data_IF_471228554179
#
_entry.id   IF_471228554179
#
_cell.length_a   1.000
_cell.length_b   1.000
_cell.length_c   1.000
_cell.angle_alpha   90.00
_cell.angle_beta   90.00
_cell.angle_gamma   90.00
#
_symmetry.space_group_name_H-M   'P 1'
#
loop_
_entity.id
_entity.type
_entity.pdbx_description
1 polymer ?
#
# COMPACT_ATOMS: atom_id res chain seq x y z
N UNK A 1 -16.05 -18.65 -9.20
CA UNK A 1 -15.12 -18.23 -8.29
C UNK A 1 -14.88 -19.52 -7.52
N UNK A 2 -13.11 -19.39 -6.32
CA UNK A 2 -13.43 -20.68 -5.70
C UNK A 2 -11.46 -21.02 -6.17
N UNK A 3 -11.08 -20.31 -7.04
CA UNK A 3 -9.59 -20.02 -6.92
C UNK A 3 -8.79 -19.87 -5.78
N UNK A 4 -7.60 -19.96 -6.13
CA UNK A 4 -6.45 -19.70 -4.82
C UNK A 4 -5.16 -18.86 -5.95
N UNK A 5 -4.61 -18.18 -4.99
CA UNK A 5 -3.03 -16.91 -5.35
C UNK A 5 -2.97 -16.52 -6.81
N UNK A 6 -2.17 -15.75 -6.62
CA UNK A 6 -1.60 -14.24 -8.14
C UNK A 6 -1.84 -15.09 -9.34
N UNK A 7 -2.28 -14.17 -10.35
CA UNK A 7 -1.69 -14.43 -11.39
C UNK A 7 -1.80 -13.33 -11.60
N UNK A 8 -0.66 -13.02 -13.13
CA UNK A 8 0.03 -11.92 -14.11
C UNK A 8 0.02 -12.17 -15.49
N UNK A 9 -0.60 -11.35 -16.30
CA UNK A 9 -0.95 -11.84 -17.80
C UNK A 9 -0.02 -10.54 -18.46
N UNK A 10 0.51 -10.78 -19.27
CA UNK A 10 1.63 -9.99 -20.16
C UNK A 10 1.47 -10.18 -21.41
N UNK A 11 1.63 -9.53 -22.57
CA UNK A 11 1.38 -9.47 -24.18
C UNK A 11 2.43 -10.68 -24.41
N UNK A 12 1.48 -11.34 -25.03
CA UNK A 12 2.03 -12.79 -25.91
C UNK A 12 3.57 -13.05 -26.44
N UNK A 13 3.97 -11.99 -26.85
CA UNK A 13 5.04 -11.23 -28.09
C UNK A 13 6.25 -11.21 -27.03
N UNK A 14 6.17 -11.30 -25.47
CA UNK A 14 7.12 -11.46 -24.74
C UNK A 14 7.90 -10.14 -24.27
N UNK A 15 9.03 -10.27 -24.12
CA UNK A 15 10.28 -8.84 -24.20
C UNK A 15 9.98 -8.18 -22.68
N UNK A 16 9.71 -7.33 -22.64
CA UNK A 16 9.94 -6.07 -21.11
C UNK A 16 8.26 -6.45 -20.53
N UNK A 17 7.74 -6.67 -21.38
CA UNK A 17 6.41 -6.92 -20.55
C UNK A 17 6.06 -8.34 -19.77
N UNK A 18 7.00 -9.15 -20.22
CA UNK A 18 7.04 -10.66 -19.81
C UNK A 18 7.96 -10.38 -18.69
N UNK A 19 9.54 -10.08 -18.69
CA UNK A 19 10.08 -9.39 -17.81
C UNK A 19 9.74 -8.65 -17.04
N UNK A 20 8.57 -7.84 -17.11
CA UNK A 20 7.77 -7.11 -15.84
C UNK A 20 6.76 -8.48 -14.92
N UNK A 21 6.35 -8.80 -15.80
CA UNK A 21 5.46 -9.78 -15.31
C UNK A 21 6.05 -11.08 -13.71
N UNK A 22 7.29 -11.44 -14.72
CA UNK A 22 8.62 -12.44 -13.87
C UNK A 22 8.65 -11.90 -12.65
N UNK A 23 9.28 -10.32 -12.38
CA UNK A 23 10.07 -9.86 -11.53
C UNK A 23 9.01 -9.50 -10.41
N UNK A 24 7.53 -9.11 -10.94
CA UNK A 24 6.38 -8.76 -10.01
C UNK A 24 5.97 -10.11 -9.45
N UNK A 25 5.69 -11.14 -9.68
CA UNK A 25 5.77 -12.57 -9.55
C UNK A 25 6.63 -12.87 -8.49
N UNK A 26 7.62 -12.94 -9.02
CA UNK A 26 9.22 -12.77 -8.01
C UNK A 26 9.07 -12.48 -6.57
N UNK A 27 8.40 -11.05 -6.62
CA UNK A 27 8.31 -10.38 -5.47
C UNK A 27 7.31 -10.69 -4.63
N UNK A 28 6.06 -10.99 -5.21
CA UNK A 28 4.25 -11.34 -4.68
C UNK A 28 4.85 -12.35 -3.82
N UNK A 29 5.30 -13.42 -4.64
CA UNK A 29 5.88 -15.05 -4.13
C UNK A 29 6.51 -14.68 -2.70
N UNK A 30 7.36 -13.60 -2.54
CA UNK A 30 8.65 -13.13 -1.53
C UNK A 30 7.61 -13.00 -0.54
N UNK A 31 6.39 -12.62 -0.50
CA UNK A 31 5.65 -11.62 -0.07
C UNK A 31 4.69 -12.21 0.84
N UNK A 32 4.36 -13.93 0.31
CA UNK A 32 3.70 -15.02 1.14
C UNK A 32 2.30 -15.29 0.30
N UNK A 33 1.83 -14.77 -0.89
CA UNK A 33 1.17 -14.86 -1.59
C UNK A 33 1.45 -16.13 -2.65
N UNK A 34 0.57 -17.45 -2.73
CA UNK A 34 0.79 -18.35 -3.59
C UNK A 34 0.91 -17.88 -5.15
N UNK A 35 1.77 -17.89 -6.23
CA UNK A 35 1.52 -17.68 -7.30
C UNK A 35 1.13 -19.18 -8.65
N UNK A 36 -0.35 -18.32 -9.62
CA UNK A 36 -0.81 -19.56 -10.49
C UNK A 36 0.29 -19.13 -11.43
N UNK A 37 1.23 -18.20 -11.65
CA UNK A 37 1.89 -18.04 -12.99
C UNK A 37 1.75 -16.96 -13.81
N UNK A 38 3.19 -16.72 -14.70
CA UNK A 38 2.86 -15.49 -15.24
C UNK A 38 2.43 -16.28 -16.86
N UNK A 39 1.28 -15.50 -17.56
CA UNK A 39 0.76 -16.13 -18.01
C UNK A 39 0.02 -15.16 -19.69
N UNK A 40 -0.21 -15.77 -20.52
CA UNK A 40 -1.15 -14.94 -21.65
C UNK A 40 -1.82 -15.73 -21.87
N UNK A 41 -2.86 -14.81 -22.90
CA UNK A 41 -4.16 -15.22 -23.52
C UNK A 41 -3.81 -14.69 -25.00
N UNK A 42 -4.34 -15.33 -25.48
CA UNK A 42 -4.49 -15.14 -27.36
C UNK A 42 -6.44 -14.50 -27.30
N UNK A 43 -6.57 -14.46 -28.22
CA UNK A 43 -7.65 -14.19 -28.47
C UNK A 43 -8.06 -14.78 -30.38
N UNK A 44 -9.19 -14.63 -30.28
CA UNK A 44 -9.59 -15.87 -32.35
C UNK A 44 -8.97 -14.85 -32.85
N UNK A 45 -8.62 -13.75 -32.62
CA UNK A 45 -7.66 -13.36 -34.17
C UNK A 45 -6.07 -13.46 -33.79
N UNK A 46 -5.51 -14.46 -32.94
CA UNK A 46 -4.35 -14.53 -32.57
C UNK A 46 -3.23 -13.60 -32.21
N UNK A 47 -4.18 -12.40 -31.41
CA UNK A 47 -3.81 -11.32 -30.75
C UNK A 47 -4.06 -11.49 -29.23
N UNK A 48 -2.83 -10.76 -28.85
CA UNK A 48 -3.60 -10.16 -26.97
C UNK A 48 -4.88 -10.35 -26.69
N UNK A 49 -5.44 -11.36 -25.82
CA UNK A 49 -6.59 -11.34 -25.68
C UNK A 49 -7.40 -9.82 -24.42
N UNK A 50 -6.75 -9.52 -23.73
CA UNK A 50 -6.78 -8.18 -23.06
C UNK A 50 -6.31 -7.16 -23.88
N UNK A 51 -7.88 -6.13 -23.56
CA UNK A 51 -7.70 -4.63 -24.35
C UNK A 51 -6.47 -3.87 -24.05
N UNK A 52 -6.36 -4.19 -22.64
CA UNK A 52 -5.50 -2.87 -21.92
C UNK A 52 -4.23 -3.54 -22.14
N UNK A 53 -3.71 -4.74 -22.50
CA UNK A 53 -2.57 -5.07 -22.93
C UNK A 53 -2.10 -5.15 -24.41
N UNK A 54 -3.29 -5.49 -25.30
CA UNK A 54 -3.34 -5.37 -26.88
C UNK A 54 -3.33 -3.71 -27.08
N UNK A 55 -4.02 -2.61 -26.64
CA UNK A 55 -3.73 -1.23 -26.79
C UNK A 55 -2.79 -0.60 -26.42
N UNK A 56 -2.16 -0.95 -24.95
CA UNK A 56 -1.15 -0.37 -24.60
C UNK A 56 0.25 -0.19 -25.54
N UNK A 57 0.64 1.30 -25.80
CA UNK A 57 2.17 1.39 -26.66
C UNK A 57 3.26 1.13 -25.77
N UNK A 58 2.99 1.14 -24.44
CA UNK A 58 4.20 0.60 -23.74
C UNK A 58 4.26 -0.90 -23.17
N UNK A 59 5.28 -1.54 -22.29
CA UNK A 59 5.15 -2.83 -21.62
C UNK A 59 3.79 -2.70 -20.39
N UNK A 60 3.17 -3.65 -20.59
CA UNK A 60 1.60 -3.81 -19.91
C UNK A 60 1.38 -4.99 -19.46
N UNK A 61 0.93 -4.64 -18.22
CA UNK A 61 0.91 -6.37 -17.76
C UNK A 61 -0.96 -5.86 -16.84
N UNK A 62 -1.22 -7.14 -16.53
CA UNK A 62 -2.37 -6.93 -15.55
C UNK A 62 -2.07 -7.95 -14.37
N UNK A 63 -2.22 -7.37 -13.29
CA UNK A 63 -1.91 -8.60 -11.88
C UNK A 63 -3.32 -8.56 -11.39
N UNK A 64 -3.60 -9.78 -11.12
CA UNK A 64 -4.32 -10.46 -10.41
C UNK A 64 -3.85 -11.10 -8.97
N UNK A 65 -4.48 -9.99 -8.02
CA UNK A 65 -3.50 -10.36 -6.37
C UNK A 65 -4.03 -11.47 -5.95
N UNK A 66 -5.54 -12.40 -6.12
CA UNK A 66 -5.97 -13.04 -5.80
C UNK A 66 -7.34 -13.49 -6.24
N UNK A 67 -8.25 -14.47 -5.40
CA UNK A 67 -9.75 -14.24 -5.33
C UNK A 67 -10.41 -13.73 -4.13
N UNK A 68 -11.07 -12.57 -4.35
CA UNK A 68 -11.69 -12.09 -3.43
C UNK A 68 -12.96 -12.88 -2.62
N UNK A 69 -13.20 -13.77 -3.43
CA UNK A 69 -14.27 -14.77 -2.44
C UNK A 69 -13.37 -16.30 -2.07
N UNK A 70 -12.44 -15.95 -1.93
CA UNK A 70 -11.39 -17.14 -1.35
C UNK A 70 -10.85 -15.99 -0.11
N UNK A 71 -10.96 -16.98 1.54
CA UNK A 71 -10.88 -16.43 2.93
C UNK A 71 -9.20 -16.40 2.83
N UNK A 72 -8.71 -17.60 2.34
CA UNK A 72 -6.92 -17.56 2.53
C UNK A 72 -6.63 -15.92 1.45
N UNK A 73 -6.89 -15.98 0.48
CA UNK A 73 -6.09 -14.91 -0.52
C UNK A 73 -6.74 -14.03 0.06
N UNK A 74 -7.93 -13.63 0.94
CA UNK A 74 -8.32 -11.91 1.59
C UNK A 74 -7.63 -11.86 2.18
N UNK A 75 -6.97 -12.39 2.74
CA UNK A 75 -6.12 -11.95 3.99
C UNK A 75 -4.92 -11.43 3.92
N UNK A 76 -4.49 -11.78 2.03
CA UNK A 76 -3.42 -10.81 1.72
C UNK A 76 -3.64 -9.32 1.36
N UNK A 77 -4.93 -8.84 1.62
CA UNK A 77 -5.41 -7.58 0.92
C UNK A 77 -6.50 -6.93 1.42
N UNK A 78 -7.00 -7.65 2.65
CA UNK A 78 -8.84 -7.37 3.49
C UNK A 78 -8.40 -6.05 4.07
N UNK A 79 -6.81 -5.99 5.04
CA UNK A 79 -6.57 -4.90 5.82
C UNK A 79 -5.00 -3.88 4.86
N UNK A 80 -5.50 -2.50 5.44
CA UNK A 80 -4.32 -1.71 5.23
C UNK A 80 -3.00 -2.20 5.05
N UNK A 81 -2.34 -2.20 5.97
CA UNK A 81 -1.59 -3.26 6.50
C UNK A 81 -0.61 -4.05 4.67
N UNK A 82 -1.49 -4.67 4.89
CA UNK A 82 -1.44 -6.27 4.02
C UNK A 82 -1.42 -5.37 2.61
N UNK A 83 -2.22 -4.30 1.89
CA UNK A 83 -2.35 -4.11 1.24
C UNK A 83 -1.01 -3.06 0.43
N UNK A 84 -0.55 -2.55 1.66
CA UNK A 84 1.18 -2.00 1.37
C UNK A 84 2.00 -2.93 1.63
N UNK A 85 1.97 -3.97 2.15
CA UNK A 85 2.82 -5.32 1.74
C UNK A 85 2.88 -5.49 0.29
N UNK A 86 2.32 -5.84 -0.18
CA UNK A 86 1.07 -6.11 -1.77
C UNK A 86 1.96 -5.00 -2.12
N UNK A 87 1.53 -4.11 -2.54
CA UNK A 87 2.02 -2.73 -3.02
C UNK A 87 3.29 -2.64 -3.28
N UNK A 88 4.11 -2.82 -2.14
CA UNK A 88 5.40 -3.01 -2.04
C UNK A 88 6.32 -3.59 -3.18
N UNK A 89 5.55 -5.42 -2.49
CA UNK A 89 5.95 -6.47 -3.48
C UNK A 89 6.11 -5.72 -5.08
N UNK A 90 5.19 -5.12 -5.23
CA UNK A 90 4.87 -4.64 -7.17
C UNK A 90 5.82 -3.28 -7.55
N UNK A 91 5.70 -2.71 -6.32
CA UNK A 91 6.79 -1.18 -6.57
C UNK A 91 8.22 -2.37 -6.50
N UNK A 92 8.89 -3.00 -5.56
CA UNK A 92 10.07 -4.48 -6.15
C UNK A 92 9.93 -4.39 -7.52
N UNK A 93 9.03 -5.24 -8.04
CA UNK A 93 9.02 -6.17 -9.27
C UNK A 93 9.28 -5.12 -10.71
N UNK A 94 8.48 -3.68 -10.34
CA UNK A 94 8.72 -2.38 -11.07
C UNK A 94 9.82 -2.29 -11.30
N UNK A 95 10.80 -1.56 -10.02
CA UNK A 95 12.18 -1.20 -9.78
C UNK A 95 13.01 -2.14 -10.51
N UNK A 96 13.27 -3.48 -10.23
CA UNK A 96 13.82 -4.23 -11.10
C UNK A 96 13.88 -4.45 -12.35
N UNK A 97 12.77 -4.00 -13.01
CA UNK A 97 12.58 -4.05 -14.43
C UNK A 97 13.11 -2.78 -14.79
N UNK A 98 13.36 -1.97 -14.31
CA UNK A 98 13.41 -0.17 -14.57
C UNK A 98 15.38 -0.34 -14.29
N UNK A 99 15.61 -2.08 -13.22
CA UNK A 99 16.83 -1.34 -13.24
C UNK A 99 17.33 -0.47 -11.84
N UNK A 100 16.54 -0.14 -10.97
CA UNK A 100 16.65 0.99 -10.33
C UNK A 100 16.66 -0.12 -8.92
N UNK A 101 17.87 0.26 -8.01
CA UNK A 101 18.33 -0.15 -6.57
C UNK A 101 17.09 0.04 -5.96
N UNK A 102 16.53 -1.22 -5.47
CA UNK A 102 15.66 -1.34 -3.79
C UNK A 102 16.43 -0.36 -3.21
N UNK A 103 16.03 0.56 -2.60
CA UNK A 103 16.98 0.94 -1.20
C UNK A 103 16.53 -0.13 -0.38
N UNK A 104 16.80 -0.27 0.78
CA UNK A 104 16.47 -1.46 1.79
C UNK A 104 16.59 -0.38 3.19
N UNK A 105 15.48 0.64 2.82
CA UNK A 105 15.53 1.68 3.99
C UNK A 105 15.21 0.51 5.66
N UNK A 106 16.21 0.46 6.02
CA UNK A 106 16.25 0.01 8.06
C UNK A 106 16.15 1.33 8.68
N UNK A 107 14.83 1.65 8.80
CA UNK A 107 13.93 3.01 9.21
C UNK A 107 13.66 3.77 8.68
N UNK A 108 12.40 3.61 7.75
CA UNK A 108 11.69 4.77 7.46
C UNK A 108 10.73 4.58 8.23
N UNK A 109 9.32 5.13 9.57
CA UNK A 109 8.27 4.73 9.68
C UNK A 109 7.69 5.10 8.62
N UNK A 110 7.22 3.82 8.40
CA UNK A 110 5.48 3.83 7.40
C UNK A 110 4.74 5.23 8.14
N UNK A 111 5.25 5.99 7.23
CA UNK A 111 3.99 7.21 7.53
C UNK A 111 2.94 6.65 6.76
N UNK A 112 1.79 6.03 7.33
CA UNK A 112 0.49 5.42 7.07
C UNK A 112 -0.55 6.55 6.70
N UNK A 113 -0.23 7.14 5.57
CA UNK A 113 -1.42 8.00 5.01
C UNK A 113 -2.92 8.33 4.88
N UNK A 114 -3.15 7.25 6.07
CA UNK A 114 -4.37 7.25 6.78
C UNK A 114 -4.39 8.20 7.76
N UNK A 115 -3.21 8.35 8.95
CA UNK A 115 -3.19 8.52 9.94
C UNK A 115 -3.12 10.72 9.35
N UNK A 116 -4.46 11.15 9.85
CA UNK A 116 -3.70 13.04 9.70
C UNK A 116 -2.78 13.10 11.09
N UNK A 117 -2.33 13.84 10.34
CA UNK A 117 -0.63 14.63 10.91
C UNK A 117 -0.91 14.83 12.16
N UNK A 118 -2.28 15.51 12.76
CA UNK A 118 -2.15 15.48 14.33
C UNK A 118 -2.09 14.37 15.43
N UNK A 119 -2.74 13.15 14.47
CA UNK A 119 -2.21 12.29 15.18
C UNK A 119 -1.15 11.04 15.79
N UNK A 120 0.27 11.62 15.40
CA UNK A 120 1.35 11.44 16.08
C UNK A 120 1.03 12.16 17.25
N UNK A 121 0.80 13.39 17.79
CA UNK A 121 0.45 14.31 18.52
C UNK A 121 -0.65 14.03 19.63
N UNK A 122 -1.70 13.68 19.23
CA UNK A 122 -2.81 12.85 19.65
C UNK A 122 -2.10 11.24 21.03
N UNK A 123 -1.56 10.92 20.03
CA UNK A 123 -1.13 9.60 20.28
C UNK A 123 0.12 9.99 21.69
N UNK A 124 1.06 10.68 21.40
CA UNK A 124 2.41 11.58 22.52
C UNK A 124 1.47 11.82 23.82
N UNK A 125 0.10 12.43 23.76
CA UNK A 125 -0.15 13.54 24.85
C UNK A 125 -1.32 11.66 25.36
N UNK A 126 -1.75 11.34 24.96
CA UNK A 126 -2.67 9.64 25.76
C UNK A 126 -1.65 8.62 26.62
N UNK A 127 -0.18 8.97 25.37
CA UNK A 127 0.93 7.89 26.21
C UNK A 127 1.42 8.60 27.98
N UNK A 128 1.56 10.41 27.84
CA UNK A 128 1.41 11.20 29.32
C UNK A 128 0.53 10.69 29.94
N UNK A 129 -0.81 10.08 29.70
CA UNK A 129 -2.06 10.31 30.66
C UNK A 129 -2.93 11.33 30.61
N UNK A 130 -3.10 12.14 29.37
CA UNK A 130 -3.93 12.93 29.19
C UNK A 130 -5.19 12.12 28.20
N UNK A 131 -6.47 12.31 28.72
CA UNK A 131 -7.61 11.67 28.51
C UNK A 131 -7.95 12.72 27.54
N UNK A 132 -8.37 12.44 25.66
CA UNK A 132 -8.66 13.02 24.89
C UNK A 132 -9.47 11.86 24.18
N UNK A 133 -10.85 12.59 24.08
CA UNK A 133 -11.96 12.03 23.61
C UNK A 133 -12.71 11.84 22.21
N UNK A 134 -11.76 13.18 21.63
CA UNK A 134 -12.36 13.62 20.18
C UNK A 134 -11.42 13.69 19.26
N UNK A 135 -11.07 13.23 18.27
CA UNK A 135 -10.07 13.35 16.72
C UNK A 135 -10.75 14.31 16.10
N UNK A 136 -11.60 15.51 16.14
CA UNK A 136 -11.70 16.48 15.02
C UNK A 136 -10.67 17.09 14.67
N UNK A 137 -9.24 16.79 13.87
CA UNK A 137 -8.31 17.47 13.89
C UNK A 137 -8.25 18.59 12.75
N UNK A 138 -9.06 18.52 12.00
CA UNK A 138 -9.37 20.23 11.05
C UNK A 138 -10.43 21.20 12.00
N UNK A 139 -10.78 20.43 13.02
CA UNK A 139 -12.14 21.28 13.34
C UNK A 139 -11.49 23.15 13.72
N UNK A 140 -12.02 24.27 13.65
CA UNK A 140 -11.37 25.89 13.55
C UNK A 140 -11.31 25.73 15.33
N UNK A 141 -10.13 25.94 16.08
CA UNK A 141 -10.29 26.33 17.34
C UNK A 141 -10.20 27.51 17.34
N UNK A 142 -11.63 28.39 18.51
CA UNK A 142 -11.49 29.60 18.63
C UNK A 142 -10.02 30.38 19.14
N UNK A 143 -10.43 31.64 19.26
CA UNK A 143 -9.13 32.18 20.38
C UNK A 143 -9.33 32.01 21.69
N UNK A 144 -10.69 32.21 21.88
CA UNK A 144 -10.85 31.92 23.45
C UNK A 144 -10.15 30.43 23.87
N UNK A 145 -10.42 29.40 23.26
CA UNK A 145 -10.09 27.80 23.73
C UNK A 145 -8.15 28.25 23.58
N UNK A 146 -7.73 28.58 22.58
CA UNK A 146 -6.75 29.01 22.73
C UNK A 146 -5.73 29.42 23.82
N UNK A 147 -6.15 30.21 23.85
CA UNK A 147 -5.87 31.44 25.18
C UNK A 147 -6.48 30.55 26.85
N UNK A 148 -7.20 29.88 26.61
CA UNK A 148 -7.46 28.83 28.10
C UNK A 148 -6.53 27.79 27.78
N UNK A 149 -6.59 27.20 27.08
CA UNK A 149 -5.28 25.92 26.83
C UNK A 149 -3.91 26.71 27.41
N UNK A 150 -3.39 27.48 26.31
CA UNK A 150 -2.18 28.07 27.12
C UNK A 150 -1.73 28.89 28.64
N UNK A 151 -3.10 29.21 29.05
CA UNK A 151 -3.50 29.81 30.52
C UNK A 151 -2.62 28.43 31.83
N UNK A 152 -3.75 27.39 30.92
CA UNK A 152 -3.81 25.95 31.79
C UNK A 152 -2.49 25.11 31.86
N UNK A 153 -1.12 24.95 30.82
CA UNK A 153 -0.04 24.81 30.31
C UNK A 153 0.86 25.68 31.28
N UNK A 154 0.67 26.95 31.06
CA UNK A 154 1.71 27.97 32.13
C UNK A 154 1.28 27.86 33.31
N UNK A 155 0.15 27.39 33.81
CA UNK A 155 -0.06 27.39 35.41
C UNK A 155 0.43 25.87 35.61
N UNK A 156 0.58 24.79 34.60
CA UNK A 156 0.91 23.36 35.32
C UNK A 156 2.66 23.61 34.87
N UNK A 157 3.08 24.31 34.49
CA UNK A 157 4.44 24.46 34.36
C UNK A 157 5.20 25.35 35.75
N UNK A 158 4.48 26.39 35.82
CA UNK A 158 4.58 27.05 37.07
C UNK A 158 4.80 26.57 38.53
N UNK A 159 3.57 26.03 38.92
CA UNK A 159 3.40 24.80 39.39
C UNK A 159 4.63 23.60 39.80
N UNK A 160 5.47 23.62 38.97
CA UNK A 160 6.63 22.71 39.18
C UNK A 160 8.06 23.31 39.30
N UNK A 161 7.99 24.85 39.62
CA UNK A 161 9.17 25.66 39.75
C UNK A 161 8.98 25.63 41.87
#
# INVERSE_FOLDING_TARGET
>A
GGGDGFEVYHTIYGGTGKTLAENIEAEVIKSGQNSRGVKTRENSSGKDYYGFIRQTSCPAVICEIGFIDNKNDLKDFDEQAEQIKFGKAYAHGILKTLGVEIMTDTQTPVQDETKHWAYKHYESLKNKGIEISEMRFDDNITRGEAFALADKIIKALCVKA
#
